data_IF_632562445151
#
_entry.id   IF_632562445151
#
_cell.length_a   1.000
_cell.length_b   1.000
_cell.length_c   1.000
_cell.angle_alpha   90.00
_cell.angle_beta   90.00
_cell.angle_gamma   90.00
#
_symmetry.space_group_name_H-M   'P 1'
#
loop_
_entity.id
_entity.type
_entity.pdbx_description
1 polymer ?
#
# COMPACT_ATOMS: atom_id res chain seq x y z
N UNK A 1 -11.36 2.36 38.59
CA UNK A 1 -11.54 2.59 37.13
C UNK A 1 -12.03 1.13 37.04
N UNK A 2 -12.87 0.97 35.98
CA UNK A 2 -13.17 -0.13 35.11
C UNK A 2 -12.83 -0.66 34.09
N UNK A 3 -11.75 -1.56 34.22
CA UNK A 3 -10.65 -2.02 33.44
C UNK A 3 -11.55 -3.16 31.97
N UNK A 4 -12.27 -3.41 32.05
CA UNK A 4 -13.59 -3.59 31.11
C UNK A 4 -13.91 -2.62 30.02
N UNK A 5 -14.46 -1.57 30.73
CA UNK A 5 -14.60 -0.28 29.91
C UNK A 5 -13.16 0.41 29.12
N UNK A 6 -12.26 0.28 29.48
CA UNK A 6 -10.82 0.50 28.79
C UNK A 6 -10.98 -0.69 27.70
N UNK A 7 -10.94 -1.62 27.89
CA UNK A 7 -10.98 -2.58 26.82
C UNK A 7 -11.56 -2.31 25.54
N UNK A 8 -12.95 -2.20 25.99
CA UNK A 8 -14.14 -1.98 24.67
C UNK A 8 -13.84 -0.38 24.41
N UNK A 9 -13.32 0.38 24.92
CA UNK A 9 -12.89 1.06 24.04
C UNK A 9 -11.79 1.61 22.97
N UNK A 10 -10.30 0.32 23.51
CA UNK A 10 -9.41 0.17 22.80
C UNK A 10 -9.81 -0.89 21.39
N UNK A 11 -10.96 -1.46 21.99
CA UNK A 11 -11.34 -2.70 20.68
C UNK A 11 -12.26 -1.03 19.61
N UNK A 12 -12.75 -0.35 20.25
CA UNK A 12 -13.29 0.42 19.26
C UNK A 12 -12.38 1.58 18.40
N UNK A 13 -11.76 1.77 19.10
CA UNK A 13 -10.66 2.49 18.71
C UNK A 13 -9.41 1.80 17.72
N UNK A 14 -9.03 0.16 17.96
CA UNK A 14 -8.53 -0.41 16.90
C UNK A 14 -9.34 -0.74 15.62
N UNK A 15 -10.48 -0.90 15.71
CA UNK A 15 -11.52 -1.36 14.68
C UNK A 15 -11.94 -0.09 13.72
N UNK A 16 -11.92 1.44 14.12
CA UNK A 16 -11.65 2.35 13.40
C UNK A 16 -10.49 2.45 12.85
N UNK A 17 -9.55 2.19 13.03
CA UNK A 17 -8.09 2.52 12.72
C UNK A 17 -8.05 1.53 11.51
N UNK A 18 -8.03 0.33 11.54
CA UNK A 18 -8.20 -0.64 10.84
C UNK A 18 -9.10 -0.72 9.98
N UNK A 19 -10.17 -0.03 9.88
CA UNK A 19 -11.41 0.35 9.01
C UNK A 19 -10.82 1.51 8.34
N UNK A 20 -10.06 2.46 8.73
CA UNK A 20 -9.24 4.12 7.82
C UNK A 20 -8.39 3.07 7.22
N UNK A 21 -7.55 2.18 8.04
CA UNK A 21 -5.98 2.09 7.26
C UNK A 21 -6.66 0.64 5.70
N UNK A 22 -8.02 -0.34 5.84
CA UNK A 22 -8.29 -0.89 4.62
C UNK A 22 -8.62 0.25 3.99
N UNK A 23 -9.58 0.96 3.64
CA UNK A 23 -10.10 2.22 3.44
C UNK A 23 -8.91 2.25 2.16
N UNK A 24 -7.97 2.73 3.14
CA UNK A 24 -6.97 4.01 2.51
C UNK A 24 -5.88 2.56 1.47
N UNK A 25 -5.78 1.45 1.75
CA UNK A 25 -4.86 0.60 1.00
C UNK A 25 -6.00 -0.09 -0.51
N UNK A 26 -7.76 0.18 -0.33
CA UNK A 26 -8.35 -0.19 -1.06
C UNK A 26 -7.88 0.77 -2.48
N UNK A 27 -7.97 2.35 -1.93
CA UNK A 27 -7.29 3.17 -2.26
C UNK A 27 -6.26 3.08 -3.60
N UNK A 28 -5.58 3.27 -2.39
CA UNK A 28 -4.00 2.53 -3.20
C UNK A 28 -4.00 1.68 -4.22
N UNK A 29 -4.83 0.52 -4.13
CA UNK A 29 -4.82 -0.50 -5.24
C UNK A 29 -5.67 0.22 -6.54
N UNK A 30 -6.71 1.04 -6.35
CA UNK A 30 -7.46 1.75 -7.17
C UNK A 30 -6.82 2.39 -8.18
N UNK A 31 -5.66 2.91 -7.24
CA UNK A 31 -4.52 4.28 -8.50
C UNK A 31 -3.78 3.50 -9.10
N UNK A 32 -3.02 2.35 -8.65
CA UNK A 32 -2.30 0.90 -9.57
C UNK A 32 -3.31 0.81 -10.43
N UNK A 33 -3.92 -0.19 -9.98
CA UNK A 33 -5.00 -0.75 -11.29
C UNK A 33 -5.11 0.37 -12.41
N UNK A 34 -5.39 1.36 -11.94
CA UNK A 34 -5.82 2.73 -12.80
C UNK A 34 -4.35 3.65 -13.72
N UNK A 35 -3.63 2.97 -13.34
CA UNK A 35 -2.28 3.78 -13.73
C UNK A 35 -2.09 5.01 -13.27
N UNK A 36 -3.10 5.56 -12.66
CA UNK A 36 -3.03 7.37 -11.71
C UNK A 36 -1.83 7.57 -11.03
N UNK A 37 -1.15 6.51 -10.66
CA UNK A 37 0.09 7.30 -9.70
C UNK A 37 0.58 6.15 -9.45
N UNK A 38 2.18 5.80 -9.91
CA UNK A 38 3.10 4.65 -9.54
C UNK A 38 3.34 4.73 -7.61
N UNK A 39 2.98 6.06 -7.01
CA UNK A 39 3.33 6.44 -5.50
C UNK A 39 2.32 6.30 -4.63
N UNK A 40 2.18 5.80 -3.63
CA UNK A 40 1.38 6.21 -2.70
C UNK A 40 1.07 7.12 -2.38
N UNK A 41 0.30 7.86 -1.80
CA UNK A 41 -0.08 9.00 -0.99
C UNK A 41 0.71 8.85 0.49
N UNK A 42 1.17 7.89 1.09
CA UNK A 42 2.38 8.12 2.51
C UNK A 42 3.22 7.31 1.99
N UNK A 43 4.74 7.82 1.78
CA UNK A 43 5.72 7.43 1.35
C UNK A 43 6.39 7.43 2.71
N UNK A 44 6.73 6.18 3.12
CA UNK A 44 7.75 6.02 4.40
C UNK A 44 9.32 5.73 4.16
N UNK A 45 9.22 5.18 3.20
CA UNK A 45 10.67 4.78 2.39
C UNK A 45 10.68 4.85 0.88
N UNK A 46 11.50 5.26 0.40
CA UNK A 46 11.78 5.21 -1.13
C UNK A 46 13.04 4.24 -1.28
N UNK A 47 13.18 3.24 -2.20
CA UNK A 47 14.51 2.73 -2.58
C UNK A 47 14.16 2.79 -4.22
N UNK A 48 15.12 3.10 -4.91
CA UNK A 48 15.22 2.87 -6.48
C UNK A 48 16.41 2.46 -6.70
N UNK A 49 16.37 1.61 -7.87
CA UNK A 49 17.58 1.41 -8.95
C UNK A 49 17.35 2.06 -10.21
N UNK A 50 18.37 1.40 -11.13
CA UNK A 50 17.88 1.97 -12.19
C UNK A 50 16.57 2.16 -12.92
N UNK A 51 15.86 1.10 -13.03
CA UNK A 51 14.45 0.77 -13.42
C UNK A 51 13.61 0.40 -12.48
N UNK A 52 13.82 0.15 -11.16
CA UNK A 52 12.77 -0.18 -10.42
C UNK A 52 13.07 0.67 -9.30
N UNK A 53 11.36 0.99 -8.82
CA UNK A 53 10.92 1.86 -7.79
C UNK A 53 10.02 1.13 -6.70
N UNK A 54 10.46 1.33 -5.29
CA UNK A 54 10.43 0.46 -4.22
C UNK A 54 9.84 1.58 -3.45
N UNK A 55 8.56 1.39 -3.02
CA UNK A 55 8.00 2.67 -2.19
C UNK A 55 7.34 1.51 -0.85
N UNK A 56 7.64 1.68 0.36
CA UNK A 56 7.25 1.33 1.60
C UNK A 56 6.12 2.56 1.88
N UNK A 57 5.31 2.05 2.53
CA UNK A 57 4.11 2.82 3.05
C UNK A 57 3.80 1.93 4.17
N UNK A 58 2.46 2.69 4.94
CA UNK A 58 1.85 1.78 5.97
C UNK A 58 1.09 0.71 5.89
N UNK A 59 1.70 -0.22 6.55
CA UNK A 59 1.74 -1.88 6.72
C UNK A 59 1.89 -2.39 4.63
N UNK A 60 2.32 -0.99 4.07
CA UNK A 60 2.27 -2.65 2.57
C UNK A 60 3.04 -1.68 1.54
N UNK A 61 3.98 -2.19 0.50
CA UNK A 61 4.73 -1.81 -0.21
C UNK A 61 4.67 -2.02 -1.72
N UNK A 62 4.88 -1.18 -2.54
CA UNK A 62 4.37 -0.81 -3.87
C UNK A 62 5.61 -1.35 -4.93
N UNK A 63 5.97 -2.23 -5.58
CA UNK A 63 7.23 -2.24 -6.41
C UNK A 63 7.07 -2.05 -7.81
N UNK A 64 7.19 -1.27 -8.20
CA UNK A 64 7.35 -0.05 -9.72
C UNK A 64 8.25 -0.55 -11.03
N UNK A 65 8.38 -1.44 -11.78
CA UNK A 65 8.95 -1.74 -12.83
C UNK A 65 8.97 -0.83 -13.84
N UNK A 66 10.28 -0.31 -14.64
CA UNK A 66 10.06 0.10 -15.98
C UNK A 66 11.14 0.02 -16.53
N UNK A 67 10.76 0.04 -17.59
CA UNK A 67 11.11 -0.35 -19.50
C UNK A 67 11.36 0.46 -19.78
N UNK A 68 12.57 1.12 -20.38
CA UNK A 68 12.67 1.94 -21.64
C UNK A 68 11.84 3.45 -21.23
N UNK A 69 11.89 3.71 -20.15
CA UNK A 69 11.14 4.78 -19.21
C UNK A 69 9.61 4.78 -19.08
N UNK A 70 9.07 3.41 -19.33
CA UNK A 70 7.34 3.07 -19.81
C UNK A 70 7.41 2.13 -18.80
N UNK A 71 6.24 2.05 -17.76
CA UNK A 71 6.07 1.49 -16.54
C UNK A 71 5.78 0.03 -16.85
N UNK A 72 6.32 -1.10 -16.57
CA UNK A 72 6.08 -2.25 -17.57
C UNK A 72 4.99 -3.38 -16.42
N UNK A 73 5.42 -3.02 -15.02
CA UNK A 73 4.95 -3.71 -14.46
C UNK A 73 5.02 -3.26 -12.82
N UNK A 74 3.49 -3.33 -11.91
CA UNK A 74 3.56 -2.80 -10.41
C UNK A 74 2.88 -3.81 -9.49
N UNK A 75 3.72 -4.02 -8.79
CA UNK A 75 3.60 -5.38 -7.42
C UNK A 75 3.13 -4.29 -6.27
N UNK A 76 1.93 -5.10 -5.98
CA UNK A 76 1.35 -4.52 -4.60
C UNK A 76 1.44 -5.25 -3.66
N UNK A 77 2.10 -5.80 -2.40
CA UNK A 77 2.06 -6.38 -1.30
C UNK A 77 2.22 -5.85 0.14
N UNK A 78 1.30 -7.16 0.55
CA UNK A 78 1.02 -6.42 2.51
C UNK A 78 1.81 -7.00 3.12
N UNK A 79 2.15 -6.06 3.82
CA UNK A 79 3.69 -6.51 4.77
C UNK A 79 4.73 -7.11 4.57
N UNK A 80 4.85 -6.77 3.15
CA UNK A 80 6.25 -7.10 2.67
C UNK A 80 6.50 -8.62 2.27
N UNK A 81 5.10 -9.20 2.96
CA UNK A 81 5.37 -11.02 2.75
C UNK A 81 4.16 -11.05 1.82
N UNK A 82 2.87 -10.42 1.62
CA UNK A 82 2.06 -10.87 0.66
C UNK A 82 1.36 -9.99 -0.44
N UNK A 83 1.67 -10.62 -2.15
CA UNK A 83 1.46 -10.07 -2.90
C UNK A 83 -0.32 -10.46 -2.79
N UNK A 84 -0.39 -9.03 -3.07
CA UNK A 84 -2.09 -9.03 -3.33
C UNK A 84 -2.52 -8.37 -4.83
N UNK A 85 -1.38 -7.60 -5.60
CA UNK A 85 -2.25 -6.93 -6.94
C UNK A 85 -0.61 -7.11 -7.76
N UNK A 86 -0.44 -7.70 -8.95
CA UNK A 86 0.51 -7.71 -9.44
C UNK A 86 -0.12 -7.51 -11.22
N UNK A 87 -0.50 -6.06 -11.62
CA UNK A 87 -0.22 -5.77 -12.90
C UNK A 87 0.81 -5.40 -13.66
N UNK A 88 0.45 -5.73 -14.86
CA UNK A 88 1.36 -5.41 -15.94
C UNK A 88 0.61 -4.65 -16.83
N UNK A 89 1.36 -3.38 -16.86
CA UNK A 89 0.89 -2.47 -18.06
C UNK A 89 1.89 -2.75 -19.83
N UNK A 90 0.30 -2.82 -20.27
CA UNK A 90 0.49 -3.41 -21.89
C UNK A 90 0.62 -2.24 -22.53
N UNK A 91 1.76 -1.80 -23.69
CA UNK A 91 1.61 -0.82 -24.45
C UNK A 91 0.12 -0.84 -25.85
#
# INVERSE_FOLDING_TARGET
>A
MDYKKIKDKLKVIISIVLLVWAIYVMVEIIRLKNNLSSEPIIVLTEQSTYEDYTYYSLGFKEEVIYKNGKKERAIFKLFNIITIWDVKYEE
#
